data_IF_918998114621
#
_entry.id   IF_918998114621
#
_cell.length_a   1.000
_cell.length_b   1.000
_cell.length_c   1.000
_cell.angle_alpha   90.00
_cell.angle_beta   90.00
_cell.angle_gamma   90.00
#
_symmetry.space_group_name_H-M   'P 1'
#
loop_
_entity.id
_entity.type
_entity.pdbx_description
1 polymer ?
#
# COMPACT_ATOMS: atom_id res chain seq x y z
N UNK A 1 -9.27 10.59 -14.70
CA UNK A 1 -10.81 10.32 -14.42
C UNK A 1 -10.78 9.59 -13.18
N UNK A 2 -9.99 9.18 -12.57
CA UNK A 2 -10.35 8.50 -11.20
C UNK A 2 -9.92 9.92 -9.99
N UNK A 3 -9.56 10.96 -10.43
CA UNK A 3 -9.50 12.27 -9.24
C UNK A 3 -10.29 12.97 -9.52
N UNK A 4 -10.88 13.17 -10.92
CA UNK A 4 -12.66 13.95 -10.98
C UNK A 4 -13.36 12.94 -10.48
N UNK A 5 -13.62 11.09 -10.51
CA UNK A 5 -14.50 10.73 -9.69
C UNK A 5 -14.80 11.24 -7.91
N UNK A 6 -13.48 11.02 -7.40
CA UNK A 6 -13.31 11.56 -5.64
C UNK A 6 -13.76 12.82 -5.47
N UNK A 7 -13.77 14.01 -6.77
CA UNK A 7 -13.63 15.39 -6.46
C UNK A 7 -15.34 15.49 -6.76
N UNK A 8 -16.06 14.74 -7.28
CA UNK A 8 -17.05 14.92 -7.81
C UNK A 8 -18.03 14.24 -6.47
N UNK A 9 -17.70 12.83 -6.31
CA UNK A 9 -18.47 12.10 -5.11
C UNK A 9 -18.11 13.26 -3.83
N UNK A 10 -17.27 14.27 -3.66
CA UNK A 10 -17.17 15.06 -2.42
C UNK A 10 -18.04 16.25 -3.00
N UNK A 11 -18.38 16.85 -3.54
CA UNK A 11 -18.93 18.05 -3.58
C UNK A 11 -20.77 17.08 -4.14
N UNK A 12 -21.14 15.48 -4.21
CA UNK A 12 -22.62 15.36 -4.29
C UNK A 12 -22.54 15.13 -2.43
N UNK A 13 -21.58 14.68 -1.96
CA UNK A 13 -21.63 14.21 -0.22
C UNK A 13 -22.10 15.42 0.36
N UNK A 14 -21.10 16.32 -0.34
CA UNK A 14 -21.34 17.64 0.80
C UNK A 14 -22.53 18.28 0.52
N UNK A 15 -23.43 18.36 -1.07
CA UNK A 15 -24.59 18.79 -1.16
C UNK A 15 -26.05 18.11 -1.05
N UNK A 16 -25.42 16.37 -0.23
CA UNK A 16 -26.69 15.50 0.19
C UNK A 16 -26.34 16.39 1.88
N UNK A 17 -25.45 16.43 2.22
CA UNK A 17 -25.34 16.78 3.87
C UNK A 17 -26.07 18.39 3.73
N UNK A 18 -26.24 19.49 2.81
CA UNK A 18 -26.65 20.38 3.27
C UNK A 18 -28.02 19.99 2.92
N UNK A 19 -28.54 19.21 2.03
CA UNK A 19 -30.06 18.93 1.28
C UNK A 19 -30.24 18.27 3.01
N UNK A 20 -30.39 17.18 3.40
CA UNK A 20 -30.83 16.59 4.49
C UNK A 20 -30.40 16.98 5.85
N UNK A 21 -29.81 18.40 6.10
CA UNK A 21 -29.55 19.26 6.57
C UNK A 21 -29.03 18.45 8.03
N UNK A 22 -28.33 17.30 7.60
CA UNK A 22 -27.46 16.82 8.39
C UNK A 22 -25.77 17.23 9.39
N UNK A 23 -25.53 18.42 8.88
CA UNK A 23 -24.78 19.59 9.25
C UNK A 23 -24.65 20.90 8.68
N UNK A 24 -24.23 21.92 9.58
CA UNK A 24 -24.22 23.56 9.11
C UNK A 24 -22.75 23.24 7.65
N UNK A 25 -22.86 24.07 6.75
CA UNK A 25 -22.27 24.37 5.75
C UNK A 25 -20.38 24.32 5.97
N UNK A 26 -20.91 25.45 7.20
CA UNK A 26 -19.72 25.45 7.50
C UNK A 26 -18.78 24.28 8.63
N UNK A 27 -19.53 23.51 9.20
CA UNK A 27 -19.25 22.29 9.79
C UNK A 27 -18.67 21.41 8.96
N UNK A 28 -19.25 21.17 7.47
CA UNK A 28 -18.78 20.55 6.91
C UNK A 28 -17.80 20.94 6.03
N UNK A 29 -18.08 21.55 5.64
CA UNK A 29 -16.39 22.69 5.04
C UNK A 29 -14.69 22.69 6.31
N UNK A 30 -15.24 23.07 7.36
CA UNK A 30 -13.87 22.54 8.23
C UNK A 30 -13.72 20.67 8.30
N UNK A 31 -15.16 19.91 8.18
CA UNK A 31 -14.37 18.58 8.34
C UNK A 31 -13.68 18.16 7.29
N UNK A 32 -14.27 18.37 5.67
CA UNK A 32 -13.67 18.22 4.47
C UNK A 32 -11.98 19.01 4.67
N UNK A 33 -11.97 20.17 5.22
CA UNK A 33 -10.63 20.58 5.24
C UNK A 33 -10.14 20.04 6.07
N UNK A 34 -10.38 19.48 7.21
CA UNK A 34 -9.38 18.48 8.00
C UNK A 34 -9.38 17.37 7.80
N UNK A 35 -9.97 16.69 7.28
CA UNK A 35 -9.69 15.37 6.28
C UNK A 35 -8.44 15.53 5.26
N UNK A 36 -8.90 16.74 4.67
CA UNK A 36 -7.49 17.25 3.46
C UNK A 36 -5.55 17.74 4.53
N UNK A 37 -5.94 18.21 6.02
CA UNK A 37 -4.95 17.93 6.46
C UNK A 37 -3.94 16.56 7.04
N UNK A 38 -5.42 15.72 7.14
CA UNK A 38 -4.76 14.38 7.44
C UNK A 38 -4.42 13.15 6.34
N UNK A 39 -4.29 14.37 4.83
CA UNK A 39 -3.30 13.61 4.26
C UNK A 39 -2.08 14.12 4.00
N UNK A 40 -1.73 14.79 4.08
CA UNK A 40 -0.17 15.75 4.22
C UNK A 40 0.64 14.91 4.90
N UNK A 41 0.49 13.92 5.65
CA UNK A 41 1.75 12.92 6.38
C UNK A 41 1.96 11.59 4.90
N UNK A 42 0.84 11.67 4.48
CA UNK A 42 0.83 10.79 3.04
C UNK A 42 1.15 11.48 2.02
N UNK A 43 1.44 12.77 2.19
CA UNK A 43 1.63 13.14 0.82
C UNK A 43 3.33 13.50 1.24
N UNK A 44 3.98 13.64 2.17
CA UNK A 44 5.13 13.76 2.45
C UNK A 44 6.00 12.31 2.28
N UNK A 45 5.06 11.16 2.89
CA UNK A 45 5.79 10.27 2.91
C UNK A 45 6.16 9.57 1.39
N UNK A 46 5.09 10.15 0.53
CA UNK A 46 5.23 9.90 -1.16
C UNK A 46 6.77 10.64 -1.43
N UNK A 47 6.27 11.87 -0.84
CA UNK A 47 7.71 12.67 -1.52
C UNK A 47 8.98 11.87 -0.89
N UNK A 48 9.13 11.91 0.20
CA UNK A 48 10.46 10.97 0.95
C UNK A 48 10.53 9.49 -0.11
N UNK A 49 9.91 8.59 -0.20
CA UNK A 49 9.80 7.61 -1.04
C UNK A 49 10.16 7.63 -2.49
N UNK A 50 9.15 8.70 -3.03
CA UNK A 50 10.30 8.93 -4.33
C UNK A 50 11.49 9.38 -4.18
N UNK A 51 12.15 10.11 -3.15
CA UNK A 51 13.33 10.67 -2.78
C UNK A 51 14.42 9.44 -2.87
N UNK A 52 14.25 8.49 -2.26
CA UNK A 52 14.71 7.10 -2.06
C UNK A 52 14.79 5.96 -3.24
N UNK A 53 13.70 6.38 -3.38
CA UNK A 53 13.63 5.53 -5.07
C UNK A 53 14.65 6.67 -6.17
N UNK A 54 14.66 7.21 -6.27
CA UNK A 54 15.88 8.43 -7.10
C UNK A 54 17.52 7.35 -5.98
N UNK A 55 17.35 7.39 -5.16
CA UNK A 55 18.81 6.98 -4.89
C UNK A 55 18.83 5.82 -5.08
N UNK A 56 18.06 4.59 -4.92
CA UNK A 56 18.01 3.76 -5.27
C UNK A 56 18.49 3.11 -6.67
N UNK A 57 17.54 4.17 -7.74
CA UNK A 57 17.75 3.96 -9.05
C UNK A 57 19.59 4.12 -8.91
N UNK A 58 20.17 5.67 -8.55
CA UNK A 58 21.32 6.31 -8.91
C UNK A 58 22.82 5.02 -7.87
N UNK A 59 22.16 4.60 -7.23
CA UNK A 59 23.41 3.44 -6.90
C UNK A 59 23.29 1.98 -7.31
N UNK A 60 22.31 2.01 -8.29
CA UNK A 60 22.05 0.54 -9.17
C UNK A 60 21.91 -0.47 -8.47
N UNK A 61 21.17 -0.37 -7.00
CA UNK A 61 20.69 -1.35 -6.07
C UNK A 61 19.72 -2.51 -6.78
N UNK A 62 19.11 -2.33 -7.78
CA UNK A 62 18.55 -3.58 -8.72
C UNK A 62 19.56 -4.13 -9.08
N UNK A 63 20.45 -3.55 -9.91
CA UNK A 63 21.31 -4.28 -10.80
C UNK A 63 22.17 -5.08 -9.55
N UNK A 64 22.67 -4.28 -8.53
CA UNK A 64 23.55 -5.58 -7.34
C UNK A 64 22.60 -6.41 -6.64
N UNK A 65 21.25 -6.37 -6.62
CA UNK A 65 20.40 -7.47 -6.11
C UNK A 65 20.12 -8.19 -7.02
N UNK A 66 20.22 -8.03 -8.31
CA UNK A 66 19.56 -8.80 -9.66
C UNK A 66 21.39 -9.91 -9.68
N UNK A 67 22.48 -8.89 -9.74
CA UNK A 67 23.40 -10.13 -10.03
C UNK A 67 23.89 -10.87 -8.76
N UNK A 68 23.63 -10.74 -7.60
CA UNK A 68 23.79 -11.53 -6.23
C UNK A 68 22.53 -12.43 -6.76
N UNK A 69 21.35 -12.30 -7.17
CA UNK A 69 20.01 -13.47 -7.67
C UNK A 69 21.13 -14.11 -8.83
N UNK A 70 21.53 -13.88 -9.65
CA UNK A 70 21.58 -14.63 -10.33
C UNK A 70 23.31 -15.30 -10.00
N UNK A 71 23.89 -15.45 -9.67
CA UNK A 71 24.98 -15.54 -9.45
C UNK A 71 24.97 -16.77 -7.79
N UNK A 72 23.64 -16.75 -7.62
CA UNK A 72 23.19 -18.08 -7.23
C UNK A 72 22.39 -19.00 -7.19
N UNK A 73 22.11 -18.96 -8.99
CA UNK A 73 21.34 -19.69 -9.58
C UNK A 73 19.85 -19.94 -9.57
N UNK A 74 19.47 -18.40 -9.01
CA UNK A 74 17.82 -18.01 -8.34
C UNK A 74 17.07 -18.21 -9.30
N UNK A 75 15.71 -18.97 -9.29
CA UNK A 75 14.95 -19.46 -10.24
C UNK A 75 14.01 -17.97 -10.55
N UNK A 76 13.99 -17.67 -11.97
CA UNK A 76 13.38 -16.64 -12.55
C UNK A 76 11.69 -16.66 -11.66
N UNK A 77 11.24 -18.02 -11.31
CA UNK A 77 9.51 -18.20 -11.35
C UNK A 77 9.74 -18.04 -9.62
N UNK A 78 10.82 -18.05 -9.02
CA UNK A 78 10.43 -17.37 -7.36
C UNK A 78 10.83 -16.02 -7.01
N UNK A 79 11.09 -15.35 -8.35
CA UNK A 79 11.09 -13.93 -8.12
C UNK A 79 10.00 -13.12 -7.69
N UNK A 80 8.86 -13.33 -8.38
CA UNK A 80 7.53 -12.90 -8.04
C UNK A 80 7.18 -13.12 -6.36
N UNK A 81 7.28 -14.52 -6.11
CA UNK A 81 6.95 -14.79 -4.56
C UNK A 81 8.24 -14.25 -3.89
N UNK A 82 9.58 -14.04 -4.18
CA UNK A 82 10.49 -13.48 -3.15
C UNK A 82 9.52 -12.06 -2.87
N UNK A 83 9.24 -11.27 -3.99
CA UNK A 83 8.61 -9.86 -4.13
C UNK A 83 7.43 -9.23 -3.24
N UNK A 84 6.58 -10.69 -3.21
CA UNK A 84 5.65 -10.89 -2.68
C UNK A 84 5.75 -10.90 -1.10
N UNK A 85 6.65 -11.66 -0.60
CA UNK A 85 7.19 -11.63 1.05
C UNK A 85 7.94 -10.91 1.32
N UNK A 86 9.05 -10.35 0.78
CA UNK A 86 9.37 -8.94 1.37
C UNK A 86 8.32 -7.94 1.20
N UNK A 87 8.02 -7.62 0.05
CA UNK A 87 6.88 -6.68 0.65
C UNK A 87 5.31 -6.56 1.49
N UNK A 88 5.22 -7.55 1.90
CA UNK A 88 4.17 -8.47 3.25
C UNK A 88 5.06 -8.03 4.37
N UNK A 89 6.73 -8.48 4.47
CA UNK A 89 7.38 -8.14 5.38
C UNK A 89 7.46 -6.69 5.86
N UNK A 90 7.40 -5.83 4.56
CA UNK A 90 8.04 -4.31 4.76
C UNK A 90 6.84 -3.46 5.12
N UNK A 91 5.48 -3.84 4.52
CA UNK A 91 4.23 -3.37 4.78
C UNK A 91 3.50 -3.54 6.68
N UNK A 92 4.10 -5.16 6.63
CA UNK A 92 3.46 -5.47 7.88
C UNK A 92 4.45 -4.34 8.81
N UNK A 93 6.26 -4.32 8.51
CA UNK A 93 6.89 -3.68 9.38
C UNK A 93 6.43 -2.44 9.75
N UNK A 94 6.55 -1.85 9.32
CA UNK A 94 5.68 0.07 9.09
C UNK A 94 4.18 0.37 8.85
N UNK A 95 3.63 -0.56 8.24
CA UNK A 95 1.94 -0.34 8.88
C UNK A 95 1.27 0.77 7.12
N UNK A 96 2.22 0.49 6.35
CA UNK A 96 1.72 1.20 5.49
C UNK A 96 1.90 0.27 3.83
N UNK A 97 0.75 0.06 2.97
CA UNK A 97 0.66 -0.53 1.95
C UNK A 97 1.72 0.72 0.78
N UNK A 98 1.14 1.73 0.64
CA UNK A 98 1.88 2.98 0.08
C UNK A 98 3.23 3.44 0.24
N UNK A 99 3.70 3.29 1.18
CA UNK A 99 4.87 3.51 1.59
C UNK A 99 5.81 2.06 0.81
N UNK A 100 5.28 0.92 1.41
CA UNK A 100 5.91 -0.62 0.76
C UNK A 100 6.07 -0.14 -0.80
N UNK A 101 4.60 0.29 -1.56
CA UNK A 101 4.68 -0.12 -3.27
C UNK A 101 5.80 1.56 -2.88
N UNK A 102 5.89 2.63 -3.17
CA UNK A 102 7.14 3.83 -3.61
C UNK A 102 8.39 2.65 -3.36
N UNK A 103 8.69 1.93 -1.92
CA UNK A 103 10.25 0.96 -1.81
C UNK A 103 10.15 0.51 -3.03
N UNK A 104 9.29 -0.20 -2.86
CA UNK A 104 9.52 -1.85 -3.52
C UNK A 104 9.59 -1.63 -5.12
N UNK A 105 8.98 -0.86 -5.93
CA UNK A 105 8.60 -0.75 -7.77
C UNK A 105 9.44 -0.57 -8.04
N UNK A 106 10.39 0.11 -7.74
CA UNK A 106 11.99 0.68 -8.17
C UNK A 106 12.75 -0.61 -8.04
N UNK A 107 12.55 -1.25 -7.10
CA UNK A 107 13.43 -2.50 -7.15
C UNK A 107 12.74 -4.19 -7.71
N UNK A 108 11.32 -3.71 -7.90
CA UNK A 108 10.52 -4.67 -8.60
C UNK A 108 10.75 -4.90 -10.03
N UNK A 109 10.80 -3.83 -9.84
CA UNK A 109 10.75 -3.34 -12.06
C UNK A 109 11.50 -4.02 -12.88
N UNK A 110 12.92 -3.42 -12.23
CA UNK A 110 14.38 -3.81 -12.79
C UNK A 110 14.35 -5.62 -12.56
N UNK A 111 14.17 -5.69 -11.46
CA UNK A 111 14.38 -7.49 -11.64
C UNK A 111 13.40 -8.04 -12.10
N UNK A 112 11.64 -7.59 -12.67
CA UNK A 112 11.76 -8.26 -14.08
C UNK A 112 11.90 -8.23 -15.00
N UNK A 113 12.44 -6.95 -15.54
CA UNK A 113 13.25 -6.88 -16.28
C UNK A 113 14.41 -7.85 -16.96
N UNK A 114 15.10 -7.88 -15.62
CA UNK A 114 16.52 -9.19 -16.00
C UNK A 114 16.06 -10.27 -15.92
N UNK A 115 15.09 -11.25 -15.47
CA UNK A 115 14.53 -12.31 -15.39
C UNK A 115 13.62 -12.51 -16.35
N UNK A 116 13.38 -11.74 -17.21
CA UNK A 116 12.48 -11.77 -18.30
C UNK A 116 10.84 -12.27 -17.63
N UNK A 117 10.41 -11.76 -15.79
CA UNK A 117 9.16 -11.54 -15.63
C UNK A 117 8.44 -10.88 -16.47
N UNK A 118 6.82 -11.05 -16.71
CA UNK A 118 5.70 -10.30 -16.92
C UNK A 118 5.73 -8.91 -15.84
N UNK A 119 6.01 -7.73 -16.41
CA UNK A 119 5.86 -6.48 -15.39
C UNK A 119 3.94 -6.57 -14.66
N UNK A 120 3.36 -7.15 -15.10
CA UNK A 120 2.30 -7.38 -14.47
C UNK A 120 2.51 -8.45 -13.28
N UNK A 121 3.32 -9.00 -13.30
CA UNK A 121 3.03 -10.23 -12.77
C UNK A 121 4.20 -9.54 -11.15
N UNK A 122 5.33 -9.12 -11.29
CA UNK A 122 6.00 -8.34 -10.41
C UNK A 122 5.23 -6.98 -9.76
N UNK A 123 4.30 -6.44 -10.58
CA UNK A 123 3.76 -5.00 -10.25
C UNK A 123 2.66 -6.21 -9.41
N UNK A 124 1.86 -7.16 -9.60
CA UNK A 124 0.90 -7.86 -8.76
C UNK A 124 1.35 -7.89 -7.30
N UNK A 125 2.56 -8.71 -7.91
CA UNK A 125 3.44 -9.41 -6.35
C UNK A 125 3.79 -8.03 -5.03
N UNK A 126 4.06 -6.82 -5.92
CA UNK A 126 4.45 -5.87 -4.89
C UNK A 126 3.04 -5.77 -4.36
N UNK A 127 1.82 -4.99 -4.75
CA UNK A 127 0.55 -4.80 -4.57
C UNK A 127 -0.04 -5.48 -3.50
N UNK A 128 -0.11 -6.84 -4.18
CA UNK A 128 -0.29 -8.31 -3.13
C UNK A 128 0.15 -8.47 -1.96
N UNK A 129 1.44 -8.23 -1.97
CA UNK A 129 2.00 -8.37 -0.92
C UNK A 129 2.16 -7.32 0.07
N UNK A 130 2.10 -5.86 -0.60
CA UNK A 130 1.73 -4.58 0.00
C UNK A 130 0.67 -4.59 0.95
N UNK A 131 -0.42 -5.08 0.56
CA UNK A 131 -1.49 -5.22 0.80
C UNK A 131 -1.99 -6.18 2.38
N UNK A 132 -1.10 -7.53 1.84
CA UNK A 132 -1.06 -8.37 3.04
C UNK A 132 -0.66 -7.92 3.98
N UNK A 133 0.60 -7.29 3.84
CA UNK A 133 1.36 -6.93 4.79
C UNK A 133 0.65 -6.01 6.31
N UNK A 134 -0.11 -5.11 4.83
CA UNK A 134 -0.68 -4.04 5.47
C UNK A 134 -2.35 -4.48 6.75
N UNK A 135 -2.72 -5.14 5.71
CA UNK A 135 -4.39 -5.99 6.62
C UNK A 135 -3.46 -6.70 7.96
N UNK A 136 -2.51 -6.98 7.97
CA UNK A 136 -2.37 -8.01 8.83
C UNK A 136 -1.43 -7.21 10.09
N UNK A 137 -1.03 -6.05 9.77
CA UNK A 137 -0.41 -5.05 10.79
C UNK A 137 -1.08 -4.28 11.88
N UNK A 138 -0.89 -4.32 13.01
CA UNK A 138 -1.50 -3.99 14.18
C UNK A 138 -1.05 -2.46 13.82
N UNK A 139 -0.08 -1.91 13.43
CA UNK A 139 0.26 -0.67 13.13
C UNK A 139 0.21 -0.09 12.05
N UNK A 140 -1.06 -0.67 11.14
CA UNK A 140 -1.72 -0.38 9.67
C UNK A 140 -2.63 0.61 9.85
N UNK A 141 -2.62 1.64 9.17
CA UNK A 141 -3.59 3.04 9.47
C UNK A 141 -4.88 2.11 9.03
N UNK A 142 -5.71 1.77 7.88
CA UNK A 142 -5.90 1.07 7.74
C UNK A 142 -7.04 0.47 8.76
N UNK A 143 -6.35 -0.55 9.46
CA UNK A 143 -6.78 -1.48 10.41
C UNK A 143 -6.88 -0.90 11.55
N UNK A 144 -6.55 0.74 12.06
CA UNK A 144 -6.72 1.59 13.12
C UNK A 144 -7.93 1.92 12.93
N UNK A 145 -8.34 2.76 11.51
CA UNK A 145 -9.22 3.51 11.50
C UNK A 145 -10.70 2.42 10.92
N UNK A 146 -10.19 1.36 11.06
CA UNK A 146 -11.80 0.36 11.16
C UNK A 146 -11.84 -0.22 12.24
N UNK A 147 -11.16 -0.46 13.05
CA UNK A 147 -11.38 -0.77 14.17
C UNK A 147 -12.04 0.36 15.14
N UNK A 148 -11.62 1.82 14.68
CA UNK A 148 -11.67 2.50 15.87
C UNK A 148 -13.09 2.86 14.83
N UNK A 149 -13.74 3.21 13.79
CA UNK A 149 -14.82 3.32 12.69
C UNK A 149 -16.11 2.27 13.23
N UNK A 150 -15.40 0.97 13.71
CA UNK A 150 -16.30 -0.23 13.97
C UNK A 150 -16.48 0.10 15.78
N UNK A 151 -15.89 0.90 16.20
CA UNK A 151 -15.91 1.20 17.94
C UNK A 151 -15.89 -0.32 18.69
N UNK A 152 -14.44 -0.84 17.78
CA UNK A 152 -13.85 -1.98 19.06
C UNK A 152 -12.72 -2.19 18.71
N UNK A 153 -11.90 -3.13 19.78
CA UNK A 153 -10.89 -3.00 20.40
C UNK A 153 -10.16 -3.52 19.56
N UNK A 154 -8.67 -2.79 18.71
CA UNK A 154 -7.66 -2.92 17.90
C UNK A 154 -6.96 -4.25 17.94
N UNK A 155 -6.58 -4.63 18.93
CA UNK A 155 -6.37 -6.19 19.26
C UNK A 155 -7.21 -7.15 18.50
N UNK A 156 -8.70 -7.05 19.61
CA UNK A 156 -9.35 -7.46 18.85
C UNK A 156 -9.79 -7.89 17.51
N UNK A 157 -9.37 -6.62 16.87
CA UNK A 157 -9.98 -6.19 15.35
C UNK A 157 -8.95 -7.17 14.54
N UNK A 158 -7.23 -7.18 15.00
CA UNK A 158 -6.46 -7.34 14.49
C UNK A 158 -6.20 -9.42 14.28
N UNK A 159 -6.73 -9.65 15.64
CA UNK A 159 -7.04 -10.81 15.81
C UNK A 159 -8.14 -11.83 14.66
N UNK A 160 -9.16 -10.95 14.57
CA UNK A 160 -10.28 -11.36 13.70
C UNK A 160 -9.73 -11.46 12.22
N UNK A 161 -9.31 -10.24 11.98
CA UNK A 161 -8.49 -10.12 10.16
C UNK A 161 -7.79 -11.24 9.87
N UNK A 162 -6.76 -11.29 10.80
CA UNK A 162 -5.69 -12.07 10.74
C UNK A 162 -5.71 -13.29 9.54
N UNK A 163 -7.00 -14.06 9.98
CA UNK A 163 -7.12 -15.69 9.32
C UNK A 163 -7.69 -15.59 7.81
N UNK A 164 -8.28 -14.39 7.80
CA UNK A 164 -9.17 -13.72 6.48
C UNK A 164 -7.88 -13.64 5.46
N UNK A 165 -7.22 -12.32 6.12
CA UNK A 165 -5.78 -12.05 5.64
C UNK A 165 -4.96 -12.87 5.02
N UNK A 166 -4.63 -14.07 6.41
CA UNK A 166 -3.61 -15.18 5.73
C UNK A 166 -4.43 -16.36 4.68
N UNK A 167 -5.50 -16.25 4.41
CA UNK A 167 -6.03 -16.88 3.07
C UNK A 167 -5.84 -16.25 1.97
N UNK A 168 -6.39 -15.05 1.89
CA UNK A 168 -6.10 -14.15 0.42
C UNK A 168 -4.77 -13.60 0.33
N UNK A 169 -3.63 -14.30 1.58
CA UNK A 169 -2.11 -13.77 1.07
C UNK A 169 -1.79 -15.32 0.42
N UNK A 170 -2.18 -16.28 1.38
CA UNK A 170 -1.94 -17.56 0.24
C UNK A 170 -2.11 -17.96 -0.98
N UNK A 171 -3.51 -17.95 -1.28
CA UNK A 171 -4.35 -17.96 -2.83
C UNK A 171 -3.46 -16.83 -3.58
N UNK A 172 -3.28 -15.76 -3.10
CA UNK A 172 -2.28 -14.33 -3.81
C UNK A 172 -0.68 -14.53 -4.00
N UNK A 173 -0.02 -15.46 -3.03
CA UNK A 173 1.19 -16.09 -3.21
C UNK A 173 1.03 -17.27 -4.01
N UNK A 174 -0.11 -18.24 -4.20
CA UNK A 174 -0.13 -19.68 -5.34
C UNK A 174 -0.36 -19.34 -6.73
N UNK A 175 -1.03 -18.08 -7.04
CA UNK A 175 -1.69 -17.71 -8.17
C UNK A 175 -0.27 -16.40 -8.54
#
# INVERSE_FOLDING_TARGET
>A
ALTMGYFFGALVLMALIGIYKVKTFQDTFKIYVDGMKGMTDVAITLVLAWSLGSMISALDTAGFIVNGLKSMNFSAALVPAAIFLFGAFVSFSTGSSWGTFAIMMPLAIPMAHAFGIPYAIAVGAVLSGGLFGDHCSPISDTTILSSTGAECDLVAHVKTQLPYACVNGIIAFVT
#
